data_IF_638733299659
#
_entry.id   IF_638733299659
#
_cell.length_a   1.000
_cell.length_b   1.000
_cell.length_c   1.000
_cell.angle_alpha   90.00
_cell.angle_beta   90.00
_cell.angle_gamma   90.00
#
_symmetry.space_group_name_H-M   'P 1'
#
loop_
_entity.id
_entity.type
_entity.pdbx_description
1 polymer ?
#
# COMPACT_ATOMS: atom_id res chain seq x y z
N UNK A 1 25.88 25.36 23.14
CA UNK A 1 24.70 25.12 22.46
C UNK A 1 23.42 24.17 24.12
N UNK A 2 22.48 24.66 24.53
CA UNK A 2 21.74 23.75 25.09
C UNK A 2 21.30 22.43 25.23
N UNK A 3 21.52 21.47 25.43
CA UNK A 3 21.30 19.82 25.73
C UNK A 3 19.68 19.83 25.02
N UNK A 4 18.99 20.71 25.79
CA UNK A 4 17.32 21.01 24.96
C UNK A 4 17.08 20.92 23.62
N UNK A 5 18.11 22.16 23.18
CA UNK A 5 17.93 22.81 21.82
C UNK A 5 18.62 21.03 20.93
N UNK A 6 19.55 20.69 21.42
CA UNK A 6 19.90 19.84 20.69
C UNK A 6 18.59 18.76 20.57
N UNK A 7 18.41 18.13 21.55
CA UNK A 7 17.19 17.17 21.73
C UNK A 7 16.14 17.64 20.68
N UNK A 8 15.47 18.82 20.65
CA UNK A 8 14.46 19.11 19.65
C UNK A 8 14.73 19.14 18.28
N UNK A 9 15.75 19.63 17.88
CA UNK A 9 16.43 19.32 16.41
C UNK A 9 16.48 18.46 15.87
N UNK A 10 17.46 16.48 16.84
CA UNK A 10 17.54 15.84 16.62
C UNK A 10 15.94 15.33 16.45
N UNK A 11 14.82 15.63 17.25
CA UNK A 11 13.63 14.83 17.42
C UNK A 11 13.09 15.18 16.07
N UNK A 12 13.04 16.53 15.70
CA UNK A 12 12.62 17.30 14.10
C UNK A 12 13.19 16.54 12.99
N UNK A 13 14.68 16.31 12.52
CA UNK A 13 14.98 15.60 12.09
C UNK A 13 14.61 13.82 11.70
N UNK A 14 14.71 13.19 12.85
CA UNK A 14 13.95 11.70 12.70
C UNK A 14 12.51 11.93 12.52
N UNK A 15 11.60 12.63 12.75
CA UNK A 15 10.45 13.02 12.32
C UNK A 15 9.85 13.23 10.98
N UNK A 16 11.01 14.11 10.40
CA UNK A 16 11.35 14.37 8.97
C UNK A 16 11.51 13.53 8.22
N UNK A 17 12.59 12.23 8.48
CA UNK A 17 13.13 11.60 7.78
C UNK A 17 12.13 9.89 7.59
N UNK A 18 11.05 9.95 9.11
CA UNK A 18 10.36 8.79 9.23
C UNK A 18 8.82 9.55 7.76
N UNK A 19 8.37 10.63 8.20
CA UNK A 19 7.85 11.32 7.24
C UNK A 19 7.27 11.79 5.89
N UNK A 20 9.21 11.84 5.21
CA UNK A 20 9.29 12.48 4.36
C UNK A 20 9.23 11.41 3.15
N UNK A 21 8.58 10.10 3.34
CA UNK A 21 8.39 9.14 2.65
C UNK A 21 8.83 9.36 0.72
N UNK A 22 9.14 8.53 0.10
CA UNK A 22 9.84 8.94 -1.39
C UNK A 22 8.46 8.04 -2.60
N UNK A 23 7.22 8.64 -2.93
CA UNK A 23 6.35 7.74 -3.50
C UNK A 23 7.28 7.36 -4.58
N UNK A 24 8.19 7.35 -5.39
CA UNK A 24 8.87 6.55 -5.87
C UNK A 24 9.61 5.33 -6.02
N UNK A 25 10.47 5.27 -4.95
CA UNK A 25 10.10 4.10 -4.00
C UNK A 25 9.40 3.20 -3.47
N UNK A 26 8.14 3.87 -2.81
CA UNK A 26 6.88 3.29 -2.65
C UNK A 26 6.18 2.75 -4.18
N UNK A 27 6.41 3.20 -4.90
CA UNK A 27 6.12 2.85 -6.84
C UNK A 27 6.93 0.82 -6.89
N UNK A 28 7.63 0.84 -6.05
CA UNK A 28 8.27 -0.17 -6.31
C UNK A 28 7.71 -1.43 -6.00
N UNK A 29 6.79 -1.42 -5.15
CA UNK A 29 6.18 -2.65 -4.25
C UNK A 29 5.12 -2.96 -5.29
N UNK A 30 4.27 -1.93 -6.37
CA UNK A 30 3.31 -2.38 -7.24
C UNK A 30 4.53 -2.66 -8.78
N UNK A 31 5.50 -2.20 -8.88
CA UNK A 31 6.57 -2.44 -10.06
C UNK A 31 6.89 -4.07 -10.10
N UNK A 32 7.06 -4.24 -9.06
CA UNK A 32 7.77 -5.88 -8.64
C UNK A 32 7.01 -6.97 -9.70
N UNK A 33 5.92 -7.04 -9.26
CA UNK A 33 4.84 -7.71 -9.63
C UNK A 33 4.69 -7.93 -10.91
N UNK A 34 4.56 -6.42 -11.71
CA UNK A 34 4.17 -6.52 -12.88
C UNK A 34 5.85 -6.53 -14.07
N UNK A 35 6.59 -6.19 -13.62
CA UNK A 35 8.01 -6.55 -14.08
C UNK A 35 7.99 -7.89 -14.02
N UNK A 36 7.61 -9.03 -13.18
CA UNK A 36 7.78 -9.99 -12.92
C UNK A 36 7.05 -10.96 -13.94
N UNK A 37 5.58 -10.53 -14.29
CA UNK A 37 4.41 -11.31 -14.66
C UNK A 37 4.80 -10.80 -16.30
N UNK A 38 4.83 -10.03 -17.01
CA UNK A 38 5.45 -9.63 -18.16
C UNK A 38 6.94 -10.25 -18.44
N UNK A 39 7.81 -10.31 -18.08
CA UNK A 39 9.22 -11.13 -18.07
C UNK A 39 8.57 -12.61 -18.51
N UNK A 40 7.83 -13.27 -17.44
CA UNK A 40 7.28 -14.37 -17.95
C UNK A 40 6.56 -14.73 -19.03
N UNK A 41 5.50 -13.99 -19.10
CA UNK A 41 4.81 -14.02 -20.46
C UNK A 41 5.67 -14.03 -22.08
N UNK A 42 6.54 -12.36 -21.78
CA UNK A 42 7.50 -12.80 -23.01
C UNK A 42 8.33 -14.38 -23.46
N UNK A 43 8.96 -14.84 -22.44
CA UNK A 43 9.44 -15.77 -22.06
C UNK A 43 8.68 -17.25 -22.46
N UNK A 44 7.23 -17.25 -22.10
CA UNK A 44 6.45 -18.13 -22.59
C UNK A 44 5.78 -18.12 -24.27
N UNK A 45 5.89 -16.70 -24.65
CA UNK A 45 5.95 -16.56 -25.94
C UNK A 45 6.68 -16.79 -26.47
N UNK A 46 8.09 -16.97 -25.98
CA UNK A 46 9.37 -17.79 -26.64
C UNK A 46 8.64 -19.26 -27.06
N UNK A 47 8.38 -19.58 -25.96
CA UNK A 47 8.64 -21.06 -26.08
C UNK A 47 7.43 -21.78 -26.70
N UNK A 48 6.39 -21.07 -26.86
CA UNK A 48 5.08 -21.34 -27.49
C UNK A 48 5.72 -21.08 -29.40
N UNK A 49 6.50 -20.25 -29.75
CA UNK A 49 7.53 -20.50 -31.16
C UNK A 49 8.09 -21.27 -31.40
N UNK A 50 8.88 -21.75 -30.36
CA UNK A 50 9.99 -22.79 -30.07
C UNK A 50 9.29 -24.23 -30.34
N UNK A 51 7.99 -24.22 -29.52
CA UNK A 51 7.14 -25.75 -29.88
C UNK A 51 6.35 -25.45 -30.96
N UNK A 52 5.52 -25.03 -31.71
CA UNK A 52 5.43 -24.13 -33.27
C UNK A 52 6.06 -24.35 -33.90
N UNK A 53 7.76 -24.54 -33.88
CA UNK A 53 8.66 -24.57 -34.90
C UNK A 53 9.27 -25.62 -35.09
N UNK A 54 9.14 -26.48 -33.60
CA UNK A 54 10.18 -27.98 -33.57
C UNK A 54 9.04 -28.72 -34.51
N UNK A 55 9.30 -29.73 -35.50
CA UNK A 55 9.43 -30.50 -36.89
C UNK A 55 9.46 -31.89 -36.53
N UNK A 56 10.13 -31.97 -34.93
CA UNK A 56 10.32 -33.55 -34.58
C UNK A 56 8.83 -33.72 -33.48
N UNK A 57 7.98 -32.95 -33.45
CA UNK A 57 6.75 -32.92 -32.44
C UNK A 57 5.37 -32.84 -33.67
N UNK A 58 4.74 -33.78 -33.23
CA UNK A 58 3.23 -33.91 -34.22
C UNK A 58 2.40 -32.88 -33.55
N UNK A 59 1.37 -32.49 -34.03
CA UNK A 59 0.09 -31.88 -33.98
C UNK A 59 -0.43 -31.53 -32.04
N UNK A 60 -0.56 -32.79 -32.13
CA UNK A 60 -1.65 -33.31 -30.77
C UNK A 60 -0.40 -33.22 -29.20
N UNK A 61 1.19 -33.35 -29.60
CA UNK A 61 2.64 -33.02 -29.00
C UNK A 61 2.42 -31.55 -28.56
N UNK A 62 2.42 -30.70 -29.73
CA UNK A 62 2.19 -29.63 -29.83
C UNK A 62 1.21 -28.95 -28.64
N UNK A 63 -0.14 -28.91 -29.03
CA UNK A 63 -1.39 -28.85 -28.43
C UNK A 63 -1.03 -28.98 -26.68
N UNK A 64 -1.12 -29.97 -26.21
CA UNK A 64 -0.37 -30.37 -25.02
C UNK A 64 0.29 -29.65 -24.80
N UNK A 65 1.74 -29.62 -25.01
CA UNK A 65 2.80 -28.66 -24.40
C UNK A 65 1.86 -26.93 -24.48
N UNK A 66 1.64 -26.80 -25.23
CA UNK A 66 1.06 -25.22 -25.19
C UNK A 66 0.19 -25.06 -24.13
N UNK A 67 -1.25 -26.39 -24.21
CA UNK A 67 -1.94 -26.22 -23.33
C UNK A 67 -1.32 -25.68 -21.89
N UNK A 68 -0.47 -26.64 -21.59
CA UNK A 68 0.58 -26.77 -20.23
C UNK A 68 1.41 -25.06 -20.11
N UNK A 69 1.54 -24.42 -21.31
CA UNK A 69 1.93 -22.95 -20.88
C UNK A 69 0.85 -21.91 -20.81
N UNK A 70 -0.24 -22.59 -21.41
CA UNK A 70 -1.85 -21.62 -21.01
C UNK A 70 -2.36 -21.52 -19.52
N UNK A 71 -1.78 -22.61 -19.03
CA UNK A 71 -2.21 -23.09 -17.64
C UNK A 71 -1.00 -22.54 -16.82
N UNK A 72 0.38 -22.29 -17.30
CA UNK A 72 1.26 -21.66 -16.43
C UNK A 72 0.85 -20.24 -16.25
N UNK A 73 0.87 -19.68 -17.71
CA UNK A 73 0.37 -18.00 -17.72
C UNK A 73 -0.89 -17.39 -17.17
N UNK A 74 -1.63 -18.43 -16.82
CA UNK A 74 -2.75 -18.00 -15.95
C UNK A 74 -2.53 -18.19 -14.23
N UNK A 75 -1.96 -19.32 -14.03
CA UNK A 75 -0.98 -19.01 -12.30
C UNK A 75 0.03 -17.31 -12.23
N UNK A 76 0.33 -17.65 -13.50
CA UNK A 76 1.00 -16.31 -13.24
C UNK A 76 -0.15 -14.98 -13.27
N UNK A 77 -0.74 -14.78 -13.67
CA UNK A 77 -1.93 -14.08 -13.82
C UNK A 77 -2.52 -13.43 -12.06
N UNK A 78 -2.64 -14.84 -11.90
CA UNK A 78 -3.09 -15.18 -10.03
C UNK A 78 -1.95 -14.52 -9.35
N UNK A 79 -0.71 -14.94 -9.48
CA UNK A 79 0.31 -14.19 -8.74
C UNK A 79 0.45 -13.37 -8.61
N UNK A 80 0.36 -12.13 -10.08
CA UNK A 80 0.68 -10.66 -10.23
C UNK A 80 -0.60 -10.17 -9.60
N UNK A 81 -1.94 -10.49 -9.46
CA UNK A 81 -3.00 -10.20 -8.87
C UNK A 81 -3.05 -10.26 -7.38
N UNK A 82 -2.19 -11.24 -6.89
CA UNK A 82 -1.75 -11.38 -5.32
C UNK A 82 -1.11 -9.99 -4.68
N UNK A 83 0.23 -10.05 -6.07
CA UNK A 83 1.24 -9.21 -5.80
C UNK A 83 0.57 -7.75 -5.87
N UNK A 84 -0.51 -7.46 -6.73
CA UNK A 84 -0.78 -6.03 -6.70
C UNK A 84 -1.48 -5.93 -5.25
N UNK A 85 -2.70 -6.75 -5.03
CA UNK A 85 -2.80 -6.92 -3.22
C UNK A 85 -2.01 -6.59 -2.41
N UNK A 86 -0.84 -7.04 -2.32
CA UNK A 86 0.20 -7.29 -1.75
C UNK A 86 1.16 -5.38 -1.93
N UNK A 87 1.00 -4.64 -2.95
CA UNK A 87 1.35 -3.45 -2.58
C UNK A 87 0.70 -2.63 -1.68
N UNK A 88 -0.72 -2.94 -2.37
CA UNK A 88 -1.68 -1.97 -1.30
C UNK A 88 -1.19 -2.52 0.43
N UNK A 89 -1.59 -3.32 0.64
CA UNK A 89 -0.96 -3.79 2.15
C UNK A 89 0.15 -3.37 2.67
N UNK A 90 1.37 -3.38 1.68
CA UNK A 90 2.89 -2.74 1.96
C UNK A 90 2.67 -1.21 2.47
N UNK A 91 1.78 -0.66 1.72
CA UNK A 91 1.77 0.99 1.38
C UNK A 91 1.96 1.42 2.32
N UNK A 92 -0.41 0.82 2.77
CA UNK A 92 -0.57 1.30 4.11
C UNK A 92 0.56 0.87 5.50
N UNK A 93 0.90 -0.89 5.11
CA UNK A 93 2.07 -0.84 6.74
C UNK A 93 2.95 0.24 7.04
N UNK A 94 3.76 0.67 5.74
CA UNK A 94 4.77 1.56 5.56
C UNK A 94 4.19 2.96 6.45
N UNK A 95 2.93 3.58 5.93
CA UNK A 95 2.42 4.76 6.03
C UNK A 95 1.94 4.55 7.38
N UNK A 96 1.70 3.46 8.17
CA UNK A 96 1.20 3.29 9.74
C UNK A 96 3.03 3.44 10.45
N UNK A 97 3.53 2.75 10.16
CA UNK A 97 5.19 2.69 10.81
C UNK A 97 5.63 3.82 11.13
N UNK A 98 5.69 4.81 9.95
CA UNK A 98 5.97 6.01 10.01
C UNK A 98 5.37 7.09 11.05
N UNK A 99 4.00 6.70 11.08
CA UNK A 99 3.38 7.37 11.70
C UNK A 99 3.47 6.98 13.65
N UNK A 100 3.17 5.48 13.73
CA UNK A 100 4.08 4.97 14.63
C UNK A 100 5.35 5.25 15.26
N UNK A 101 6.38 5.62 14.39
CA UNK A 101 7.83 6.34 14.81
C UNK A 101 7.68 7.47 14.99
N UNK A 102 7.15 8.33 14.50
CA UNK A 102 6.66 10.03 14.68
C UNK A 102 6.22 9.91 16.03
N UNK A 103 4.91 9.50 16.38
CA UNK A 103 4.49 9.57 17.15
C UNK A 103 5.31 9.68 18.68
N UNK A 104 6.08 8.10 18.53
CA UNK A 104 6.65 7.74 19.86
C UNK A 104 8.05 8.92 19.81
N UNK A 105 8.43 9.32 19.04
CA UNK A 105 9.52 10.93 19.14
C UNK A 105 9.25 11.57 20.04
N UNK A 106 7.63 12.05 19.96
CA UNK A 106 7.39 13.16 20.59
C UNK A 106 6.85 12.77 22.44
N UNK A 107 7.04 11.18 22.81
CA UNK A 107 7.38 11.30 24.30
C UNK A 107 5.29 11.58 24.84
N UNK A 108 4.58 12.19 23.79
CA UNK A 108 3.58 12.29 24.39
C UNK A 108 2.14 11.09 24.58
N UNK A 109 2.89 9.82 23.58
CA UNK A 109 1.27 9.04 23.43
C UNK A 109 2.07 7.63 24.23
N UNK A 110 1.23 7.12 25.23
CA UNK A 110 1.37 5.91 25.57
C UNK A 110 1.36 4.51 24.85
N UNK A 111 2.20 3.40 24.89
CA UNK A 111 2.04 2.54 24.58
C UNK A 111 0.95 1.66 24.03
N UNK A 112 0.13 2.13 25.03
CA UNK A 112 -1.81 1.40 24.54
C UNK A 112 -2.43 2.31 23.39
N UNK A 113 -1.60 3.98 23.73
CA UNK A 113 -2.14 5.02 22.27
C UNK A 113 -1.76 4.46 20.87
N UNK A 114 -0.54 3.90 21.41
CA UNK A 114 0.65 3.30 19.80
C UNK A 114 -0.59 2.29 19.21
N UNK A 115 -0.94 1.64 20.13
CA UNK A 115 -1.59 -0.08 20.02
C UNK A 115 -2.92 0.29 18.84
N UNK A 116 -3.63 1.05 19.40
CA UNK A 116 -4.76 1.92 19.03
C UNK A 116 -5.05 2.72 17.86
N UNK A 117 -3.71 2.85 16.92
CA UNK A 117 -3.57 3.40 16.26
C UNK A 117 -4.82 2.79 14.81
N UNK A 118 -4.95 1.85 14.75
CA UNK A 118 -5.65 0.93 13.97
C UNK A 118 -6.86 1.21 13.52
N UNK A 119 -7.63 2.15 14.80
CA UNK A 119 -8.70 2.44 15.04
C UNK A 119 -8.95 3.40 14.33
N UNK A 120 -9.65 4.30 13.78
CA UNK A 120 -9.74 5.99 13.47
C UNK A 120 -9.93 6.53 13.77
N UNK A 121 -10.94 5.98 14.64
CA UNK A 121 -11.64 6.67 15.95
C UNK A 121 -10.25 7.30 16.98
N UNK A 122 -9.77 6.42 17.61
CA UNK A 122 -9.03 6.66 18.12
C UNK A 122 -7.78 7.02 17.98
N UNK A 123 -6.96 6.95 16.56
CA UNK A 123 -6.24 7.76 15.86
C UNK A 123 -6.36 9.28 15.99
N UNK A 124 -7.66 9.74 15.22
CA UNK A 124 -8.31 11.19 15.44
C UNK A 124 -8.16 11.62 17.02
N UNK A 125 -8.64 10.98 17.89
CA UNK A 125 -8.87 11.18 19.59
C UNK A 125 -7.17 11.26 20.31
N UNK A 126 -6.33 10.80 19.55
CA UNK A 126 -4.80 10.72 20.28
C UNK A 126 -4.16 12.07 19.48
N UNK A 127 -4.36 12.07 18.64
CA UNK A 127 -3.90 13.56 17.59
C UNK A 127 -4.25 14.55 18.17
N UNK A 128 -6.13 14.57 18.87
CA UNK A 128 -6.90 16.11 18.61
C UNK A 128 -6.22 16.38 20.15
N UNK A 129 -5.74 15.04 21.12
CA UNK A 129 -5.07 15.72 22.44
C UNK A 129 -4.01 16.21 22.51
N UNK A 130 -3.21 16.64 21.23
CA UNK A 130 -2.00 17.29 21.46
C UNK A 130 -2.49 18.32 20.59
N UNK A 131 -3.36 18.77 20.05
CA UNK A 131 -4.04 20.05 19.49
C UNK A 131 -3.81 19.72 17.78
N UNK A 132 -3.77 18.49 17.74
CA UNK A 132 -3.30 18.33 15.93
C UNK A 132 -5.09 17.81 15.07
N UNK A 133 -5.43 18.60 14.65
CA UNK A 133 -6.57 18.38 14.02
C UNK A 133 -6.25 17.61 12.35
N UNK A 134 -6.24 15.93 12.39
CA UNK A 134 -5.72 15.27 11.36
C UNK A 134 -6.95 14.96 10.33
N UNK A 135 -8.31 15.56 10.32
CA UNK A 135 -8.82 15.61 9.13
C UNK A 135 -8.73 16.76 8.86
N UNK A 136 -8.39 17.60 8.81
CA UNK A 136 -8.12 18.99 8.21
C UNK A 136 -6.91 18.76 7.27
N UNK A 137 -5.72 17.84 7.95
CA UNK A 137 -4.31 17.77 6.86
C UNK A 137 -4.74 16.93 5.50
N UNK A 138 -4.55 17.70 4.89
CA UNK A 138 -4.08 17.19 3.06
C UNK A 138 -3.99 15.77 2.98
N UNK A 139 -4.77 14.74 2.08
CA UNK A 139 -4.61 13.62 1.77
C UNK A 139 -5.37 13.09 2.70
N UNK A 140 -5.74 13.17 4.28
CA UNK A 140 -6.66 12.47 4.96
C UNK A 140 -6.95 11.24 4.54
N UNK A 141 -8.60 11.56 3.52
CA UNK A 141 -9.67 11.00 3.23
C UNK A 141 -8.74 9.65 2.43
N UNK A 142 -7.81 10.20 1.60
CA UNK A 142 -7.01 9.07 0.90
C UNK A 142 -6.39 8.35 1.85
N UNK A 143 -5.65 8.66 2.63
CA UNK A 143 -5.06 7.61 3.87
C UNK A 143 -6.34 7.16 4.72
N UNK A 144 -7.57 7.01 4.62
CA UNK A 144 -8.56 6.16 5.46
C UNK A 144 -9.07 5.53 4.90
N UNK A 145 -9.25 5.85 3.09
CA UNK A 145 -9.78 4.69 2.17
C UNK A 145 -8.62 4.15 1.92
N UNK A 146 -7.02 4.15 2.12
CA UNK A 146 -6.10 3.03 2.07
C UNK A 146 -6.33 2.09 3.34
N UNK A 147 -6.69 2.83 4.08
CA UNK A 147 -6.84 1.95 5.63
C UNK A 147 -8.24 0.72 5.78
N UNK A 148 -9.38 1.25 4.63
CA UNK A 148 -10.75 0.58 4.37
C UNK A 148 -10.30 -0.44 3.74
N UNK A 149 -9.47 -0.09 2.69
CA UNK A 149 -9.01 -1.10 1.67
C UNK A 149 -8.35 -2.31 1.96
N UNK A 150 -7.04 -1.67 2.87
CA UNK A 150 -6.22 -2.58 3.43
C UNK A 150 -7.36 -3.65 4.30
N UNK A 151 -7.84 -3.58 5.09
CA UNK A 151 -8.72 -3.93 5.88
C UNK A 151 -9.50 -4.78 5.03
N UNK A 152 -10.31 -4.31 3.45
CA UNK A 152 -10.58 -5.54 2.97
C UNK A 152 -10.07 -6.59 2.52
N UNK A 153 -8.65 -6.49 1.99
CA UNK A 153 -7.87 -7.38 1.34
C UNK A 153 -7.42 -8.15 2.37
N UNK A 154 -6.94 -8.03 3.52
CA UNK A 154 -6.33 -8.67 4.68
C UNK A 154 -7.80 -10.04 5.07
N UNK A 155 -9.21 -9.50 5.20
CA UNK A 155 -9.45 -10.17 5.67
C UNK A 155 -10.91 -11.04 4.79
N UNK A 156 -11.27 -10.29 3.30
CA UNK A 156 -11.80 -11.25 2.42
C UNK A 156 -11.53 -11.04 0.86
N UNK A 157 -11.02 -10.06 0.72
CA UNK A 157 -10.94 -9.44 -0.84
C UNK A 157 -11.89 -8.71 -1.18
N UNK A 158 -13.29 -8.91 -0.67
CA UNK A 158 -14.08 -8.29 -1.20
C UNK A 158 -14.78 -6.73 -0.03
N UNK A 159 -15.31 -5.96 -0.66
CA UNK A 159 -15.88 -4.46 -0.54
C UNK A 159 -16.52 -4.61 0.98
N UNK A 160 -16.03 -3.96 2.16
CA UNK A 160 -16.82 -3.74 3.53
C UNK A 160 -17.89 -3.03 3.16
N UNK A 161 -18.97 -3.03 4.18
CA UNK A 161 -20.01 -1.98 4.65
C UNK A 161 -19.57 -0.43 4.30
N UNK A 162 -18.07 -0.25 5.39
CA UNK A 162 -17.06 0.75 5.74
C UNK A 162 -16.87 1.50 4.59
N UNK A 163 -16.13 0.76 3.97
CA UNK A 163 -15.48 1.31 2.51
C UNK A 163 -16.56 1.46 1.61
N UNK A 164 -17.67 0.99 1.64
CA UNK A 164 -18.67 1.66 0.94
C UNK A 164 -19.11 3.08 0.97
N UNK A 165 -19.58 3.04 2.70
CA UNK A 165 -20.17 4.37 3.10
C UNK A 165 -19.50 4.81 3.53
N UNK A 166 -18.00 5.04 2.95
CA UNK A 166 -16.91 6.05 2.71
C UNK A 166 -17.24 6.73 1.24
N UNK A 167 -17.10 6.30 0.48
CA UNK A 167 -17.43 6.36 -1.24
C UNK A 167 -18.29 5.89 -1.69
N UNK A 168 -19.32 5.88 -2.09
CA UNK A 168 -20.49 4.92 -2.60
C UNK A 168 -20.56 5.33 -4.06
N UNK A 169 -19.92 5.85 -4.35
CA UNK A 169 -19.57 6.50 -5.51
C UNK A 169 -18.99 5.52 -6.09
N UNK A 170 -17.35 4.96 -5.55
CA UNK A 170 -16.60 4.25 -6.17
C UNK A 170 -16.44 2.71 -5.88
N UNK A 171 -17.40 2.21 -4.40
CA UNK A 171 -17.27 0.95 -3.70
C UNK A 171 -18.83 0.70 -3.44
N UNK A 172 -18.96 -0.43 -3.82
CA UNK A 172 -20.20 -1.13 -3.79
C UNK A 172 -19.55 -2.63 -2.99
N UNK A 173 -20.41 -2.42 -1.90
CA UNK A 173 -20.64 -3.78 -0.84
C UNK A 173 -20.83 -5.24 -1.38
N UNK A 174 -19.59 -5.96 -1.03
CA UNK A 174 -19.51 -7.72 -1.72
C UNK A 174 -19.29 -7.30 -2.82
N UNK A 175 -18.76 -6.37 -3.68
CA UNK A 175 -17.90 -6.48 -4.87
C UNK A 175 -16.43 -6.67 -4.59
N UNK A 176 -15.56 -7.66 -4.99
CA UNK A 176 -14.31 -8.27 -5.38
C UNK A 176 -13.37 -6.84 -5.73
N UNK A 177 -12.53 -6.95 -5.16
CA UNK A 177 -11.42 -5.79 -4.92
C UNK A 177 -10.09 -6.56 -5.89
N UNK A 178 -10.52 -6.33 -7.58
CA UNK A 178 -9.60 -6.79 -8.72
C UNK A 178 -9.11 -5.80 -9.34
N UNK A 179 -9.38 -4.39 -8.84
CA UNK A 179 -8.13 -3.24 -9.43
C UNK A 179 -7.09 -2.52 -8.37
N UNK A 180 -6.81 -3.43 -7.65
CA UNK A 180 -5.43 -3.18 -6.95
C UNK A 180 -4.19 -2.01 -7.34
N UNK A 181 -4.09 -2.48 -9.04
CA UNK A 181 -3.02 -1.70 -8.95
C UNK A 181 -3.06 -0.34 -9.23
N UNK A 182 -4.35 -0.20 -10.17
CA UNK A 182 -4.87 1.08 -10.30
C UNK A 182 -5.09 2.49 -9.05
N UNK A 183 -6.12 1.59 -7.87
CA UNK A 183 -6.49 1.67 -6.73
C UNK A 183 -4.81 2.40 -5.92
N UNK A 184 -3.46 1.31 -5.90
CA UNK A 184 -2.28 1.97 -5.07
C UNK A 184 -1.73 2.95 -6.19
N UNK A 185 -2.18 3.29 -7.57
CA UNK A 185 -1.23 3.94 -8.23
C UNK A 185 -1.78 5.87 -7.69
N UNK A 186 -3.51 5.57 -7.46
CA UNK A 186 -4.72 6.91 -6.97
C UNK A 186 -3.95 7.18 -5.51
N UNK A 187 -4.32 5.93 -4.84
CA UNK A 187 -4.18 6.26 -3.62
C UNK A 187 -2.62 6.63 -2.72
N UNK A 188 -1.85 6.24 -3.43
CA UNK A 188 0.01 6.51 -3.24
C UNK A 188 0.07 7.56 -3.14
N UNK A 189 0.61 8.86 -4.00
CA UNK A 189 0.47 9.74 -4.05
C UNK A 189 -0.02 11.07 -2.86
N UNK A 190 -1.58 10.98 -2.06
CA UNK A 190 -2.45 11.62 -1.20
C UNK A 190 -2.33 11.01 -0.09
N UNK A 191 -1.78 10.00 -0.16
CA UNK A 191 -1.62 9.45 1.08
C UNK A 191 -0.63 9.25 1.83
N UNK A 192 0.87 9.65 0.94
CA UNK A 192 2.49 10.14 1.59
C UNK A 192 2.41 11.42 1.88
N UNK A 193 1.36 12.24 1.40
CA UNK A 193 1.35 14.05 1.22
C UNK A 193 0.39 14.21 2.25
N UNK A 194 -0.18 13.01 2.97
CA UNK A 194 -0.77 13.25 4.23
C UNK A 194 -0.04 12.65 5.39
N UNK A 195 0.85 11.84 5.78
CA UNK A 195 2.01 11.50 6.22
C UNK A 195 3.20 12.74 6.28
N UNK A 196 3.20 13.06 5.29
CA UNK A 196 4.35 14.68 5.65
C UNK A 196 3.76 15.79 6.07
N UNK A 197 2.25 15.87 5.76
CA UNK A 197 1.87 17.18 6.44
C UNK A 197 1.56 16.98 8.15
N UNK A 198 1.35 15.43 8.11
CA UNK A 198 0.78 15.06 9.99
C UNK A 198 2.45 15.05 10.25
N UNK A 199 3.32 14.76 9.78
CA UNK A 199 4.77 14.84 10.59
C UNK A 199 5.46 16.47 10.61
N UNK A 200 5.26 17.18 9.71
CA UNK A 200 5.05 18.60 10.09
C UNK A 200 4.18 19.36 11.26
N UNK A 201 3.37 18.82 11.55
CA UNK A 201 2.14 19.03 12.51
C UNK A 201 3.22 18.44 13.75
N UNK A 202 3.49 16.95 13.78
CA UNK A 202 3.79 17.05 14.59
C UNK A 202 4.78 17.66 15.38
N UNK A 203 5.75 18.19 14.52
CA UNK A 203 7.37 18.52 14.79
C UNK A 203 6.73 20.20 15.77
N UNK A 204 5.67 20.76 15.41
CA UNK A 204 5.26 22.33 15.85
C UNK A 204 5.01 21.79 16.75
N UNK A 205 4.77 20.49 17.88
CA UNK A 205 4.36 20.21 19.07
C UNK A 205 5.45 19.95 19.96
N UNK A 206 7.11 19.89 19.36
CA UNK A 206 8.16 19.31 20.04
C UNK A 206 8.74 21.07 20.72
#
# INVERSE_FOLDING_TARGET
>A
MNQEKITKLHNKFLIETYTNLDPARLADLLEFSKIYNAKFIEKSDKKVREIIGDISLDSDEKNQRIDFLVEDVSMMNDIRIIGEELAIIGLYKTIEIAIKKSMKITGKFSKKQLEELHKIEKFIEHFKSINIEVKSIEGFNSFNELRLINNCLKHSGFVSKALMDFNPSLWRKGEKIDNSAETFSRLLYPSVKFVKGLGNKIILTL
#
